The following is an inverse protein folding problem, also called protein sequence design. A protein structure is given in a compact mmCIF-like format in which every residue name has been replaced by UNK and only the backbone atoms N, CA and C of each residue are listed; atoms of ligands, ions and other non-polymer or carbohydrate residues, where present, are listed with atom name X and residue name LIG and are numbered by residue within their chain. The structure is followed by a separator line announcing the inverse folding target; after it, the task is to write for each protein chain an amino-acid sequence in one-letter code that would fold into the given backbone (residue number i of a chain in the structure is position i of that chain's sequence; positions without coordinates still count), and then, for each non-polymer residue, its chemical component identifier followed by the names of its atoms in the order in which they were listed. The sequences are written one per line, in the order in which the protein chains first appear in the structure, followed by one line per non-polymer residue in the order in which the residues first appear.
data_IF_121237429899
#
_entry.id   IF_121237429899
#
_cell.length_a   1.000
_cell.length_b   1.000
_cell.length_c   1.000
_cell.angle_alpha   90.00
_cell.angle_beta   90.00
_cell.angle_gamma   90.00
#
_symmetry.space_group_name_H-M   'P 1'
#
loop_
_entity.id
_entity.type
_entity.pdbx_description
1 polymer ?
#
# COMPACT_ATOMS: atom_id res chain seq x y z
N UNK A 1 15.43 32.20 -11.33
CA UNK A 1 15.20 31.06 -12.48
C UNK A 1 15.57 29.93 -12.06
N UNK A 2 14.01 29.03 -11.50
CA UNK A 2 14.05 27.59 -11.13
C UNK A 2 14.20 27.15 -12.60
N UNK A 3 16.11 26.04 -12.47
CA UNK A 3 15.79 25.26 -13.52
C UNK A 3 15.00 24.05 -13.60
N UNK A 4 14.29 24.09 -14.39
CA UNK A 4 13.01 23.03 -14.90
C UNK A 4 14.34 21.67 -15.01
N UNK A 5 14.24 21.47 -13.85
CA UNK A 5 15.29 19.49 -14.14
C UNK A 5 14.06 18.51 -15.06
N UNK A 6 14.97 18.64 -16.05
CA UNK A 6 14.06 17.19 -16.62
C UNK A 6 13.93 16.17 -15.90
N UNK A 7 12.98 15.78 -15.21
CA UNK A 7 12.86 14.23 -14.28
C UNK A 7 12.28 13.30 -15.13
N UNK A 8 12.77 12.18 -15.13
CA UNK A 8 12.28 10.79 -15.45
C UNK A 8 10.86 10.50 -15.03
N UNK A 9 9.81 10.26 -16.00
CA UNK A 9 8.45 10.08 -15.21
C UNK A 9 7.42 8.69 -16.36
N UNK A 10 6.79 7.91 -15.70
CA UNK A 10 6.13 7.05 -16.23
C UNK A 10 5.04 7.64 -16.33
N UNK A 11 4.31 7.59 -17.58
CA UNK A 11 3.45 8.02 -18.21
C UNK A 11 2.27 7.21 -18.41
N UNK A 12 0.81 7.05 -18.50
CA UNK A 12 -0.15 6.75 -19.09
C UNK A 12 -1.52 7.23 -19.09
N UNK A 13 -2.44 6.54 -20.01
CA UNK A 13 -3.38 7.02 -20.09
C UNK A 13 -4.12 7.13 -18.90
N UNK A 14 -5.21 8.49 -18.59
CA UNK A 14 -5.93 9.16 -16.78
C UNK A 14 -4.49 9.05 -15.83
N UNK A 15 -3.49 8.97 -16.03
CA UNK A 15 -2.52 9.55 -15.25
C UNK A 15 -2.66 10.56 -14.49
N UNK A 16 -2.99 11.89 -15.12
CA UNK A 16 -3.49 12.86 -14.53
C UNK A 16 -5.21 13.21 -13.93
N UNK A 17 -6.00 12.22 -14.06
CA UNK A 17 -7.77 12.00 -13.15
C UNK A 17 -7.10 11.67 -11.90
N UNK A 18 -7.56 12.31 -11.13
CA UNK A 18 -7.50 12.22 -9.58
C UNK A 18 -9.24 12.09 -9.59
N UNK A 19 -9.69 11.08 -8.62
CA UNK A 19 -11.08 11.24 -8.40
C UNK A 19 -10.93 11.94 -7.15
N UNK A 20 -11.93 12.44 -7.29
CA UNK A 20 -12.70 13.25 -6.27
C UNK A 20 -13.12 12.26 -5.33
N UNK A 21 -13.16 12.29 -4.38
CA UNK A 21 -13.36 11.27 -3.43
C UNK A 21 -14.39 12.16 -2.12
N UNK A 22 -15.83 12.22 -1.80
CA UNK A 22 -16.25 12.71 -0.80
C UNK A 22 -15.65 12.31 0.94
N UNK A 23 -15.51 12.98 1.30
CA UNK A 23 -15.25 12.41 2.95
C UNK A 23 -16.15 11.49 4.01
N UNK A 24 -15.50 10.40 3.88
CA UNK A 24 -16.27 8.99 4.63
C UNK A 24 -16.34 8.83 5.94
N UNK A 25 -17.01 8.46 6.47
CA UNK A 25 -17.27 8.47 8.29
C UNK A 25 -17.52 7.16 8.72
N UNK A 26 -16.67 6.37 9.27
CA UNK A 26 -16.72 5.04 9.65
C UNK A 26 -17.90 4.53 10.69
N UNK A 27 -18.52 4.03 10.08
CA UNK A 27 -19.64 3.30 11.09
C UNK A 27 -19.14 2.17 11.54
N UNK A 28 -18.86 1.84 12.67
CA UNK A 28 -18.81 0.75 13.50
C UNK A 28 -19.56 -0.43 13.53
N UNK A 29 -19.42 -1.20 13.12
CA UNK A 29 -20.55 -3.01 13.29
C UNK A 29 -19.91 -3.48 14.35
N UNK A 30 -20.17 -3.30 15.69
CA UNK A 30 -19.89 -3.97 16.58
C UNK A 30 -20.31 -5.15 16.80
N UNK A 31 -21.36 -5.89 16.15
CA UNK A 31 -20.99 -7.48 15.98
C UNK A 31 -19.97 -7.91 15.63
N UNK A 32 -18.96 -7.29 14.66
CA UNK A 32 -17.93 -7.40 14.29
C UNK A 32 -16.55 -7.48 15.20
N UNK A 33 -16.86 -6.29 15.89
CA UNK A 33 -15.94 -6.17 16.92
C UNK A 33 -15.13 -7.11 17.77
N UNK A 34 -13.92 -7.47 17.79
CA UNK A 34 -13.29 -7.90 18.74
C UNK A 34 -12.09 -7.72 19.61
N UNK A 35 -12.66 -6.77 20.66
CA UNK A 35 -12.00 -6.03 21.53
C UNK A 35 -11.45 -7.06 22.68
N UNK A 36 -10.07 -7.21 23.31
CA UNK A 36 -9.74 -7.95 24.15
C UNK A 36 -10.26 -7.66 25.67
N UNK A 37 -11.27 -8.67 26.18
CA UNK A 37 -12.11 -8.57 27.18
C UNK A 37 -10.80 -8.10 28.34
N UNK A 38 -9.72 -8.26 28.62
CA UNK A 38 -8.56 -7.49 29.18
C UNK A 38 -7.57 -6.81 28.62
N UNK A 39 -7.64 -5.22 29.31
CA UNK A 39 -6.85 -4.50 29.13
C UNK A 39 -4.99 -5.17 29.23
N UNK A 40 -4.33 -5.58 28.13
CA UNK A 40 -2.90 -6.18 28.48
C UNK A 40 -2.20 -4.99 29.04
N UNK A 41 -1.78 -4.97 29.67
CA UNK A 41 -0.54 -3.85 30.82
C UNK A 41 1.08 -4.42 30.43
N UNK A 42 1.33 -3.65 29.94
CA UNK A 42 2.80 -3.78 30.27
C UNK A 42 3.21 -3.88 31.51
N UNK A 43 4.67 -4.71 31.65
CA UNK A 43 5.14 -4.82 33.12
C UNK A 43 5.38 -3.73 34.06
N UNK A 44 4.75 -2.17 33.69
CA UNK A 44 4.72 -1.41 34.69
C UNK A 44 3.71 -0.88 35.00
N UNK A 45 2.32 -1.84 34.67
CA UNK A 45 0.98 -1.49 34.43
C UNK A 45 0.45 -0.56 33.51
N UNK A 46 1.03 -0.16 33.19
CA UNK A 46 0.47 1.01 31.72
C UNK A 46 -0.17 -0.03 30.53
N UNK A 47 -1.45 0.51 30.69
CA UNK A 47 -2.79 0.10 29.58
C UNK A 47 -1.50 -0.02 28.19
N UNK A 48 -1.76 -1.48 27.54
CA UNK A 48 -0.89 -1.78 26.07
C UNK A 48 -1.99 -1.23 24.89
N UNK A 49 -2.31 -0.01 25.03
CA UNK A 49 -3.22 0.34 24.25
C UNK A 49 -3.32 -0.10 22.96
N UNK A 50 -2.13 -0.35 22.28
CA UNK A 50 -2.00 -0.97 21.42
C UNK A 50 -2.93 -2.42 20.47
N UNK A 51 -2.86 -3.33 21.71
CA UNK A 51 -4.16 -4.04 21.59
C UNK A 51 -5.65 -4.51 21.86
N UNK A 52 -6.21 -2.89 21.75
CA UNK A 52 -7.05 -2.73 22.31
C UNK A 52 -7.83 -1.73 21.05
N UNK A 53 -7.12 -1.65 20.36
CA UNK A 53 -7.03 -0.59 19.25
C UNK A 53 -6.73 -1.13 17.53
N UNK A 54 -7.21 -2.40 17.73
CA UNK A 54 -7.06 -2.96 16.57
C UNK A 54 -8.45 -2.70 15.56
N UNK A 55 -8.28 -2.09 13.95
CA UNK A 55 -9.49 -2.45 13.26
C UNK A 55 -9.05 -3.01 11.93
N UNK A 56 -10.35 -3.62 11.45
CA UNK A 56 -10.81 -4.03 10.46
C UNK A 56 -11.83 -3.24 9.76
N UNK A 57 -11.68 -2.95 9.05
CA UNK A 57 -12.31 -2.37 7.96
C UNK A 57 -12.79 -3.04 6.55
N UNK A 58 -14.02 -3.02 6.47
CA UNK A 58 -14.80 -3.72 5.25
C UNK A 58 -15.03 -2.69 4.09
N UNK A 59 -14.88 -2.57 2.97
CA UNK A 59 -15.02 -1.60 2.14
C UNK A 59 -14.10 -1.87 1.22
N UNK A 60 -14.34 -0.52 0.02
CA UNK A 60 -13.14 0.09 -0.97
C UNK A 60 -11.90 0.86 -0.12
N UNK A 61 -10.86 -0.18 -0.12
CA UNK A 61 -9.31 0.38 0.33
C UNK A 61 -8.92 2.08 0.24
N UNK A 62 -9.23 2.18 -0.94
CA UNK A 62 -9.24 3.78 -0.95
C UNK A 62 -9.89 4.63 0.09
N UNK A 63 -11.18 4.13 -0.77
CA UNK A 63 -11.97 4.94 0.74
C UNK A 63 -11.96 4.86 1.90
N UNK A 64 -11.25 3.79 2.18
CA UNK A 64 -10.54 3.61 3.95
C UNK A 64 -9.69 4.35 4.27
N UNK A 65 -8.60 4.49 3.15
CA UNK A 65 -7.36 4.76 3.62
C UNK A 65 -7.58 5.95 3.56
N UNK A 66 -8.54 7.11 2.66
CA UNK A 66 -8.77 8.58 2.71
C UNK A 66 -9.36 8.83 3.88
N UNK A 67 -9.76 7.91 4.59
CA UNK A 67 -10.74 7.67 5.89
C UNK A 67 -9.51 8.10 7.01
N UNK A 68 -9.05 7.20 7.17
CA UNK A 68 -7.88 7.25 8.33
C UNK A 68 -7.03 8.40 7.91
N UNK A 69 -7.06 9.24 6.71
CA UNK A 69 -5.70 10.33 6.45
C UNK A 69 -6.08 11.14 7.56
N UNK A 70 -7.30 11.64 8.64
CA UNK A 70 -7.69 12.64 8.91
C UNK A 70 -6.84 12.04 10.43
N UNK A 71 -6.94 10.71 11.08
CA UNK A 71 -6.41 10.68 12.42
C UNK A 71 -5.52 9.60 12.39
N UNK A 72 -4.75 9.22 11.40
CA UNK A 72 -3.47 8.66 11.11
C UNK A 72 -2.49 9.16 10.15
N UNK A 73 -2.54 10.36 9.67
CA UNK A 73 -1.53 10.86 8.92
C UNK A 73 -0.70 10.96 9.97
N UNK A 74 0.87 10.67 8.99
CA UNK A 74 2.50 10.53 10.07
C UNK A 74 2.63 9.73 10.98
N UNK A 75 1.60 8.75 10.90
CA UNK A 75 1.39 8.03 12.34
C UNK A 75 1.86 6.36 12.29
N UNK A 76 1.89 6.44 10.56
CA UNK A 76 1.40 4.77 10.16
C UNK A 76 3.29 4.23 10.51
N UNK A 77 3.46 3.12 10.81
CA UNK A 77 5.22 2.38 10.94
C UNK A 77 5.62 1.80 10.09
N UNK A 78 4.55 0.68 9.56
CA UNK A 78 4.69 -0.03 9.15
C UNK A 78 3.59 -0.47 7.75
N UNK A 79 3.27 -0.26 6.49
CA UNK A 79 2.26 -0.99 5.92
C UNK A 79 3.07 -2.39 5.04
N UNK A 80 2.29 -3.00 4.67
CA UNK A 80 2.21 -4.27 4.09
C UNK A 80 1.14 -4.72 3.12
N UNK A 81 1.16 -4.31 1.46
CA UNK A 81 0.37 -4.68 0.69
C UNK A 81 0.81 -6.09 -0.23
N UNK A 82 -0.29 -6.79 -0.73
CA UNK A 82 -0.27 -7.92 -1.39
C UNK A 82 -1.19 -7.67 -2.91
N UNK A 83 -1.03 -6.47 -3.67
CA UNK A 83 -1.92 -5.93 -4.72
C UNK A 83 -2.12 -7.22 -5.59
N UNK A 84 -3.32 -7.34 -6.70
CA UNK A 84 -3.41 -8.03 -7.49
C UNK A 84 -2.30 -8.08 -8.82
N UNK A 85 -1.68 -9.18 -9.09
CA UNK A 85 -0.53 -9.30 -9.96
C UNK A 85 -0.61 -9.00 -11.24
N UNK A 86 -1.93 -9.05 -12.16
CA UNK A 86 -2.12 -8.59 -13.14
C UNK A 86 -1.69 -9.88 -14.74
N UNK A 87 -1.01 -10.74 -13.61
CA UNK A 87 -0.87 -12.12 -14.12
C UNK A 87 -1.79 -12.64 -15.60
N UNK A 88 -2.91 -12.13 -15.91
CA UNK A 88 -3.96 -13.09 -16.58
C UNK A 88 -4.43 -14.02 -16.76
N UNK A 89 -4.18 -14.71 -15.59
CA UNK A 89 -4.64 -15.79 -14.80
C UNK A 89 -5.77 -16.15 -13.53
N UNK A 90 -6.93 -15.27 -14.25
CA UNK A 90 -7.93 -15.52 -13.05
C UNK A 90 -8.20 -16.42 -11.93
N UNK A 91 -7.61 -15.84 -11.11
CA UNK A 91 -7.72 -16.26 -9.26
C UNK A 91 -9.22 -15.48 -9.09
N UNK A 92 -9.90 -16.26 -8.60
CA UNK A 92 -11.30 -15.64 -8.22
C UNK A 92 -11.84 -14.64 -7.54
N UNK A 93 -11.27 -13.73 -7.45
CA UNK A 93 -11.23 -12.63 -6.31
C UNK A 93 -10.99 -11.04 -6.77
N UNK A 94 -10.26 -11.41 -8.16
CA UNK A 94 -9.95 -9.55 -8.76
C UNK A 94 -10.30 -10.19 -10.26
N UNK A 95 -10.23 -8.79 -10.62
CA UNK A 95 -10.05 -8.90 -12.34
C UNK A 95 -8.79 -8.83 -12.86
N UNK A 96 -8.36 -10.32 -13.34
CA UNK A 96 -7.32 -10.14 -13.78
C UNK A 96 -6.53 -10.40 -15.15
N UNK A 97 -6.40 -8.76 -15.69
CA UNK A 97 -6.30 -9.02 -17.00
C UNK A 97 -6.63 -7.21 -17.09
N UNK A 98 -6.55 -7.13 -16.38
CA UNK A 98 -6.77 -4.60 -16.38
C UNK A 98 -6.03 -5.07 -17.35
N UNK A 99 -5.87 -3.85 -18.31
CA UNK A 99 -4.90 -2.78 -19.12
C UNK A 99 -3.88 -2.41 -18.08
N UNK A 100 -2.69 -2.39 -18.00
CA UNK A 100 -1.31 -1.64 -17.36
C UNK A 100 -2.05 -0.34 -17.22
N UNK A 101 -2.45 0.08 -17.99
CA UNK A 101 -2.77 1.96 -17.38
C UNK A 101 -3.98 2.01 -16.22
N UNK A 102 -4.52 0.76 -15.90
CA UNK A 102 -5.70 0.46 -15.18
C UNK A 102 -5.37 0.53 -14.01
N UNK A 103 -4.46 -0.80 -14.08
CA UNK A 103 -3.65 -1.23 -12.84
C UNK A 103 -2.69 -0.41 -12.21
N UNK A 104 -2.20 0.94 -12.95
CA UNK A 104 -1.19 1.91 -12.44
C UNK A 104 -2.21 2.86 -11.58
N UNK A 105 -3.20 3.42 -12.53
CA UNK A 105 -4.33 4.18 -11.81
C UNK A 105 -4.44 3.58 -10.73
N UNK A 106 -5.28 2.29 -10.46
CA UNK A 106 -5.26 2.02 -8.94
C UNK A 106 -4.36 2.26 -7.92
N UNK A 107 -3.74 1.54 -8.11
CA UNK A 107 -2.18 1.52 -7.55
C UNK A 107 -2.16 2.59 -7.03
N UNK A 108 -1.79 3.80 -8.21
CA UNK A 108 -1.27 5.25 -7.80
C UNK A 108 -1.93 5.95 -6.67
N UNK A 109 -3.40 5.90 -7.11
CA UNK A 109 -4.21 6.39 -6.20
C UNK A 109 -4.39 6.01 -4.53
N UNK A 110 -4.11 4.35 -4.56
CA UNK A 110 -3.58 3.68 -3.05
C UNK A 110 -2.42 4.20 -2.68
N UNK A 111 -1.22 4.53 -2.99
CA UNK A 111 0.09 4.55 -2.70
C UNK A 111 0.37 5.68 -2.40
N UNK A 112 -0.55 6.55 -2.94
CA UNK A 112 -0.72 8.37 -2.53
C UNK A 112 -1.16 8.86 -1.16
N UNK A 113 -2.45 7.99 -1.02
CA UNK A 113 -2.61 7.61 0.13
C UNK A 113 -1.70 7.29 0.97
N UNK A 114 -1.47 6.00 1.15
CA UNK A 114 -0.28 5.30 1.82
C UNK A 114 0.39 6.34 2.19
N UNK A 115 1.26 6.67 1.34
CA UNK A 115 2.18 7.87 1.67
C UNK A 115 2.18 9.08 2.49
N UNK A 116 0.63 9.36 2.69
CA UNK A 116 0.58 10.53 4.06
C UNK A 116 0.29 9.85 5.10
N UNK A 117 -0.25 8.53 4.98
CA UNK A 117 -0.43 7.88 6.68
C UNK A 117 0.94 7.53 6.80
N UNK A 118 1.95 7.17 6.09
CA UNK A 118 3.57 7.06 6.64
C UNK A 118 3.51 7.70 7.54
N UNK A 119 4.60 7.58 8.93
CA UNK A 119 5.54 8.27 9.53
C UNK A 119 6.83 8.61 8.89
N UNK A 120 7.60 9.59 9.48
CA UNK A 120 8.80 10.00 8.50
C UNK A 120 9.76 8.84 8.83
N UNK A 121 9.67 8.02 9.53
CA UNK A 121 10.63 6.82 10.00
C UNK A 121 9.63 5.63 9.41
N UNK A 122 8.54 5.51 8.83
CA UNK A 122 8.18 4.59 8.53
C UNK A 122 8.72 3.94 7.19
N UNK A 123 7.68 2.74 7.03
CA UNK A 123 8.62 1.94 5.45
C UNK A 123 7.02 1.29 5.01
N UNK A 124 7.22 1.01 3.87
CA UNK A 124 5.89 0.23 2.85
C UNK A 124 6.60 -1.22 2.50
N UNK A 125 6.32 -1.97 2.45
CA UNK A 125 6.37 -3.41 1.46
C UNK A 125 5.33 -3.45 1.32
N UNK A 126 5.72 -4.48 -0.57
CA UNK A 126 4.89 -4.75 -1.60
C UNK A 126 5.08 -6.16 -1.70
N UNK A 127 4.30 -6.79 -1.87
CA UNK A 127 4.02 -8.07 -2.65
C UNK A 127 3.98 -8.06 -3.72
N UNK A 128 4.57 -8.63 -4.53
CA UNK A 128 4.48 -8.10 -6.53
C UNK A 128 5.21 -9.33 -7.00
N UNK A 129 4.73 -9.22 -8.04
CA UNK A 129 5.87 -10.83 -9.37
C UNK A 129 6.22 -9.64 -10.19
N UNK A 130 6.67 -10.26 -11.43
CA UNK A 130 7.98 -9.43 -12.34
C UNK A 130 6.60 -8.62 -13.35
N UNK A 131 5.49 -8.70 -13.59
CA UNK A 131 4.96 -8.63 -14.21
C UNK A 131 4.32 -6.91 -14.23
N UNK A 132 4.27 -6.48 -13.20
CA UNK A 132 3.96 -5.04 -13.08
C UNK A 132 5.08 -4.61 -11.92
N UNK A 133 5.86 -5.32 -11.30
CA UNK A 133 7.02 -4.75 -10.68
C UNK A 133 7.90 -3.62 -11.08
N UNK A 134 7.82 -4.26 -12.16
CA UNK A 134 8.75 -2.85 -12.46
C UNK A 134 8.04 -1.46 -12.93
N UNK A 135 7.09 -1.64 -12.96
CA UNK A 135 6.10 -0.28 -12.82
C UNK A 135 5.62 0.42 -11.99
N UNK A 136 5.52 -0.62 -10.95
CA UNK A 136 5.22 -0.24 -9.59
C UNK A 136 6.68 0.17 -8.57
N UNK A 137 7.61 -0.23 -9.00
CA UNK A 137 9.17 0.18 -8.77
C UNK A 137 8.44 1.97 -9.18
N UNK A 138 9.00 2.08 -10.25
CA UNK A 138 8.92 3.08 -11.27
C UNK A 138 8.25 4.11 -10.87
N UNK A 139 6.95 4.48 -9.96
CA UNK A 139 5.75 4.44 -9.84
C UNK A 139 6.20 5.14 -8.08
N UNK A 140 6.58 4.04 -7.62
CA UNK A 140 7.63 4.26 -5.99
C UNK A 140 8.36 5.36 -6.07
N UNK A 141 8.98 5.35 -6.92
CA UNK A 141 10.79 6.59 -6.93
C UNK A 141 9.85 7.70 -7.39
N UNK A 142 8.65 7.77 -7.86
CA UNK A 142 8.05 9.06 -8.28
C UNK A 142 7.59 10.19 -6.79
N UNK A 143 6.72 8.98 -5.97
CA UNK A 143 6.12 8.90 -5.03
C UNK A 143 6.92 9.75 -3.81
N UNK A 144 7.54 8.53 -3.67
CA UNK A 144 8.49 8.06 -2.27
C UNK A 144 10.17 9.43 -2.34
N UNK A 145 10.54 9.44 -3.62
CA UNK A 145 11.64 9.24 -4.17
C UNK A 145 13.17 8.61 -4.29
N UNK A 146 13.54 8.48 -5.31
CA UNK A 146 14.49 7.54 -5.68
C UNK A 146 15.70 7.04 -4.49
N UNK A 147 15.79 7.98 -3.74
CA UNK A 147 16.82 7.93 -2.59
C UNK A 147 16.37 6.78 -1.22
N UNK A 148 14.94 6.69 -1.43
CA UNK A 148 14.24 6.28 -0.19
C UNK A 148 14.06 4.41 -0.69
N UNK A 149 14.46 4.09 -1.53
CA UNK A 149 14.34 2.72 -1.63
C UNK A 149 15.24 2.01 -0.77
N UNK A 150 14.91 0.81 -0.48
CA UNK A 150 15.60 0.31 0.53
C UNK A 150 16.06 -0.79 -0.18
N UNK A 151 15.07 -2.24 -0.69
CA UNK A 151 15.58 -3.29 -1.53
C UNK A 151 14.51 -3.81 -2.12
N UNK A 152 14.80 -5.06 -3.36
CA UNK A 152 13.95 -5.94 -3.49
C UNK A 152 14.79 -7.44 -2.25
N UNK A 153 12.80 -7.86 -2.38
CA UNK A 153 13.44 -9.30 -1.33
C UNK A 153 12.89 -10.61 -2.39
N UNK A 154 13.85 -11.29 -3.03
CA UNK A 154 12.99 -12.27 -4.06
C UNK A 154 12.46 -13.99 -3.13
N UNK A 155 11.11 -14.25 -3.07
CA UNK A 155 10.63 -15.40 -1.93
C UNK A 155 10.67 -16.31 -3.26
N UNK A 156 11.36 -17.70 -2.38
CA UNK A 156 11.06 -18.43 -4.16
C UNK A 156 10.15 -20.11 -3.23
N UNK A 157 9.12 -19.69 -3.48
CA UNK A 157 8.26 -20.87 -3.68
C UNK A 157 8.54 -22.48 -3.61
N UNK A 158 9.84 -22.67 -4.50
CA UNK A 158 10.02 -23.80 -4.63
C UNK A 158 11.64 -23.97 -4.73
N UNK A 159 11.86 -25.16 -4.60
CA UNK A 159 13.05 -25.16 -4.46
C UNK A 159 13.77 -25.45 -6.17
N UNK A 160 14.20 -24.61 -7.13
CA UNK A 160 14.66 -25.07 -8.34
C UNK A 160 16.23 -25.38 -8.34
N UNK A 161 16.72 -26.83 -8.73
CA UNK A 161 18.44 -27.31 -8.32
C UNK A 161 19.09 -26.10 -9.84
N UNK A 162 18.96 -25.41 -10.21
CA UNK A 162 19.65 -24.33 -11.11
C UNK A 162 18.93 -22.93 -11.75
N UNK A 163 19.03 -22.28 -11.34
CA UNK A 163 18.25 -20.56 -11.44
C UNK A 163 19.61 -19.61 -12.27
N UNK A 164 19.55 -19.14 -13.31
CA UNK A 164 20.46 -17.74 -13.66
C UNK A 164 19.82 -17.09 -12.72
N UNK A 165 20.69 -16.49 -12.47
CA UNK A 165 20.18 -14.72 -11.73
C UNK A 165 20.61 -13.77 -12.49
N UNK A 166 20.14 -13.08 -13.07
CA UNK A 166 20.51 -11.56 -14.27
C UNK A 166 20.29 -10.52 -12.94
N UNK A 167 21.43 -9.62 -12.62
CA UNK A 167 20.98 -8.70 -11.71
C UNK A 167 20.64 -7.58 -12.60
#
# INVERSE_FOLDING_TARGET
MTTTKQKLELTWIGKDKRPRLEPRIFLEDKSLSYQSAKVITNEEGEANTAFNDNLLIHGDNLLALKALEHQYAGKVKCVYIDPPYNTGNAFEHYEDGLEHSKWLTLMRDRIDAIYKLLAFDGFMACHIDDAEGHYLKVMLDEVFGRENYLRKVRISHMAREHLLVTH
#
